data_IF_356728074344
#
_entry.id   IF_356728074344
#
_cell.length_a   1.000
_cell.length_b   1.000
_cell.length_c   1.000
_cell.angle_alpha   90.00
_cell.angle_beta   90.00
_cell.angle_gamma   90.00
#
_symmetry.space_group_name_H-M   'P 1'
#
loop_
_entity.id
_entity.type
_entity.pdbx_description
1 polymer ?
#
# COMPACT_ATOMS: atom_id res chain seq x y z
N UNK A 1 -8.74 28.21 33.17
CA UNK A 1 -9.80 27.15 32.17
C UNK A 1 -8.74 26.38 31.77
N UNK A 2 -9.07 25.43 31.98
CA UNK A 2 -8.47 23.73 30.98
C UNK A 2 -8.79 23.59 29.69
N UNK A 3 -7.90 24.52 28.68
CA UNK A 3 -8.27 23.84 27.37
C UNK A 3 -8.19 22.78 26.94
N UNK A 4 -9.13 21.62 26.60
CA UNK A 4 -8.90 20.37 26.34
C UNK A 4 -9.23 20.46 24.80
N UNK A 5 -7.69 20.56 24.19
CA UNK A 5 -7.73 20.29 22.68
C UNK A 5 -8.21 19.12 22.49
N UNK A 6 -9.13 19.15 22.09
CA UNK A 6 -9.89 17.35 21.23
C UNK A 6 -9.08 17.51 19.70
N UNK A 7 -8.27 16.55 19.86
CA UNK A 7 -7.51 16.18 18.83
C UNK A 7 -8.57 15.47 17.98
N UNK A 8 -8.69 15.47 16.89
CA UNK A 8 -9.35 14.74 16.05
C UNK A 8 -8.77 13.62 15.50
N UNK A 9 -9.42 12.73 15.93
CA UNK A 9 -9.06 10.96 15.75
C UNK A 9 -8.81 10.98 14.36
N UNK A 10 -8.43 11.29 13.17
CA UNK A 10 -7.90 10.84 12.06
C UNK A 10 -6.63 9.85 12.46
N UNK A 11 -6.54 8.84 13.44
CA UNK A 11 -5.28 7.95 12.99
C UNK A 11 -5.98 7.10 11.94
N UNK A 12 -5.33 7.24 10.68
CA UNK A 12 -4.99 6.34 10.25
C UNK A 12 -4.99 4.57 11.11
N UNK A 13 -5.80 3.63 10.61
CA UNK A 13 -5.90 2.90 11.09
C UNK A 13 -4.65 1.94 11.42
N UNK A 14 -3.94 1.90 12.40
CA UNK A 14 -2.11 1.24 12.39
C UNK A 14 -2.81 -0.28 12.52
N UNK A 15 -3.58 -0.94 12.74
CA UNK A 15 -4.05 -2.39 12.60
C UNK A 15 -3.89 -2.85 10.61
N UNK A 16 -4.42 -1.58 10.11
CA UNK A 16 -4.86 -1.60 8.22
C UNK A 16 -3.02 -1.59 7.96
N UNK A 17 -2.20 -0.66 8.08
CA UNK A 17 -1.00 -1.01 8.03
C UNK A 17 -0.17 -2.19 8.24
N UNK A 18 -0.17 -2.43 9.49
CA UNK A 18 0.20 -3.74 10.04
C UNK A 18 0.16 -4.74 8.97
N UNK A 19 -1.63 -4.55 9.07
CA UNK A 19 -1.93 -5.91 8.14
C UNK A 19 -1.48 -5.57 6.34
N UNK A 20 -1.08 -4.62 5.83
CA UNK A 20 -0.90 -4.60 4.69
C UNK A 20 0.70 -5.15 4.57
N UNK A 21 1.28 -4.86 5.63
CA UNK A 21 2.64 -5.22 5.83
C UNK A 21 3.18 -6.79 5.62
N UNK A 22 2.14 -7.19 6.28
CA UNK A 22 1.90 -9.05 6.54
C UNK A 22 1.54 -9.62 5.13
N UNK A 23 0.21 -8.86 4.70
CA UNK A 23 -0.25 -9.43 3.15
C UNK A 23 0.72 -9.23 2.13
N UNK A 24 1.68 -8.30 2.09
CA UNK A 24 2.58 -8.01 1.01
C UNK A 24 3.73 -8.69 1.16
N UNK A 25 4.01 -9.40 2.23
CA UNK A 25 5.25 -10.00 2.85
C UNK A 25 6.03 -9.07 2.40
N UNK A 26 6.54 -7.89 3.18
CA UNK A 26 6.75 -6.93 3.82
C UNK A 26 8.00 -6.76 4.55
N UNK A 27 9.18 -6.44 5.10
CA UNK A 27 9.73 -6.93 6.15
C UNK A 27 9.17 -5.82 7.32
N UNK A 28 8.87 -6.17 8.79
CA UNK A 28 8.19 -5.82 9.80
C UNK A 28 9.33 -4.19 10.40
N UNK A 29 8.11 -3.35 10.54
CA UNK A 29 9.18 -2.26 11.45
C UNK A 29 9.98 -2.62 12.39
N UNK A 30 11.19 -1.85 12.06
CA UNK A 30 12.39 -2.18 13.03
C UNK A 30 12.47 -0.96 13.91
N UNK A 31 11.67 -0.52 15.17
CA UNK A 31 11.84 0.54 16.35
C UNK A 31 11.04 1.34 15.70
N UNK A 32 11.28 2.53 15.25
CA UNK A 32 11.08 3.68 14.96
C UNK A 32 10.81 3.52 13.33
N UNK A 33 11.63 2.45 12.51
CA UNK A 33 11.53 2.58 11.03
C UNK A 33 10.68 1.73 10.62
N UNK A 34 9.92 2.82 10.02
CA UNK A 34 8.33 1.91 9.16
C UNK A 34 8.94 1.13 7.89
N UNK A 35 8.53 0.17 7.59
CA UNK A 35 8.68 -0.34 6.15
C UNK A 35 7.65 -0.13 5.44
N UNK A 36 6.16 -0.01 6.06
CA UNK A 36 5.48 0.51 5.34
C UNK A 36 5.23 1.74 5.84
N UNK A 37 5.48 3.17 5.04
CA UNK A 37 4.94 4.51 5.76
C UNK A 37 3.16 4.32 5.70
N UNK A 38 2.87 5.47 5.94
CA UNK A 38 0.80 5.75 5.59
C UNK A 38 0.92 5.92 4.28
N UNK A 39 2.10 6.53 3.24
CA UNK A 39 2.24 6.95 2.54
C UNK A 39 1.86 5.46 1.29
N UNK A 40 1.45 5.08 1.57
CA UNK A 40 1.20 3.19 0.90
C UNK A 40 -0.07 4.01 0.49
N UNK A 41 -0.70 4.55 1.45
CA UNK A 41 -2.33 4.88 1.03
C UNK A 41 -2.35 5.74 1.08
N UNK A 42 -1.81 6.91 1.67
CA UNK A 42 -2.05 7.98 2.04
C UNK A 42 -1.15 9.10 1.57
N UNK A 43 -1.69 10.44 1.28
CA UNK A 43 -0.89 11.59 0.68
C UNK A 43 0.07 12.05 2.18
N UNK A 44 -0.79 11.85 3.39
CA UNK A 44 0.08 12.40 4.50
C UNK A 44 0.82 11.13 4.99
N UNK A 45 2.03 11.46 5.24
CA UNK A 45 2.97 10.72 6.12
C UNK A 45 2.19 10.07 7.21
N UNK A 46 2.02 10.97 7.92
CA UNK A 46 0.62 10.38 9.22
C UNK A 46 -0.45 10.01 8.65
N UNK A 47 -1.13 9.91 7.67
CA UNK A 47 -2.34 8.75 7.07
C UNK A 47 -3.29 9.94 7.49
N UNK A 48 -4.57 9.47 6.82
CA UNK A 48 -5.63 9.95 6.85
C UNK A 48 -5.84 10.87 5.53
N UNK A 49 -7.03 11.33 5.62
CA UNK A 49 -7.21 11.80 4.23
C UNK A 49 -6.10 13.00 3.35
N UNK A 50 -5.85 13.81 2.70
CA UNK A 50 -6.27 12.89 1.41
C UNK A 50 -5.67 11.81 1.28
N UNK A 51 -6.17 10.64 0.29
CA UNK A 51 -5.61 9.17 -0.13
C UNK A 51 -4.76 9.24 -1.46
N UNK A 52 -4.04 9.21 -1.29
CA UNK A 52 -3.31 8.76 -2.86
C UNK A 52 -3.92 8.21 -3.93
N UNK A 53 -3.61 8.02 -5.17
CA UNK A 53 -4.00 7.78 -5.88
C UNK A 53 -4.50 5.80 -5.72
N UNK A 54 -3.45 4.71 -5.27
CA UNK A 54 -3.60 3.12 -4.44
C UNK A 54 -4.44 3.42 -3.73
N UNK A 55 -5.04 4.37 -2.58
CA UNK A 55 -5.17 4.47 -1.47
C UNK A 55 -6.51 4.65 -1.60
N UNK A 56 -7.20 5.61 -2.85
CA UNK A 56 -8.40 5.49 -3.50
C UNK A 56 -8.90 4.26 -4.10
N UNK A 57 -7.96 3.42 -5.04
CA UNK A 57 -8.25 2.14 -5.33
C UNK A 57 -8.64 0.97 -4.11
N UNK A 58 -8.23 1.28 -3.44
CA UNK A 58 -8.03 0.67 -1.96
C UNK A 58 -9.40 0.41 -1.42
N UNK A 59 -9.28 1.61 -1.14
CA UNK A 59 -11.11 2.39 -0.69
C UNK A 59 -12.25 2.07 -1.78
N UNK A 60 -12.10 2.03 -2.73
CA UNK A 60 -13.28 1.84 -3.83
C UNK A 60 -13.34 -0.13 -3.64
N UNK A 61 -12.37 -0.43 -3.21
CA UNK A 61 -12.39 -2.41 -2.99
C UNK A 61 -13.33 -2.24 -1.46
N UNK A 62 -13.00 -1.56 -0.70
CA UNK A 62 -13.30 -2.13 0.92
C UNK A 62 -14.94 -2.44 1.25
N UNK A 63 -15.04 -3.65 1.18
CA UNK A 63 -16.70 -4.12 1.82
C UNK A 63 -16.10 -5.03 3.38
N UNK A 64 -15.84 -4.10 3.92
CA UNK A 64 -15.68 -4.59 5.26
C UNK A 64 -14.28 -5.47 5.49
N UNK A 65 -13.10 -5.68 4.75
CA UNK A 65 -12.17 -6.11 4.78
C UNK A 65 -11.04 -5.38 3.94
N UNK A 66 -10.10 -5.02 4.84
CA UNK A 66 -8.84 -4.40 4.22
C UNK A 66 -7.84 -5.80 3.19
N UNK A 67 -8.27 -6.77 3.95
CA UNK A 67 -7.22 -7.94 3.71
C UNK A 67 -7.67 -8.22 1.62
N UNK A 68 -8.78 -8.16 1.51
CA UNK A 68 -9.59 -8.53 0.48
C UNK A 68 -9.76 -7.07 -0.61
N UNK A 69 -9.27 -5.49 0.21
CA UNK A 69 -9.41 -4.71 -0.83
C UNK A 69 -8.38 -4.47 -1.14
N UNK A 70 -6.85 -4.92 -0.26
CA UNK A 70 -5.29 -4.70 -0.46
C UNK A 70 -5.26 -5.65 -2.05
N UNK A 71 -5.92 -6.83 -1.87
CA UNK A 71 -5.58 -7.94 -2.98
C UNK A 71 -6.37 -7.81 -4.07
N UNK A 72 -7.80 -7.11 -4.53
CA UNK A 72 -8.59 -6.71 -4.97
C UNK A 72 -7.74 -5.55 -6.17
N UNK A 73 -7.00 -4.45 -5.05
CA UNK A 73 -6.38 -3.35 -5.34
C UNK A 73 -5.25 -4.28 -6.56
N UNK A 74 -4.31 -4.68 -5.87
CA UNK A 74 -3.46 -5.64 -6.59
C UNK A 74 -3.68 -6.46 -8.06
N UNK A 75 -4.86 -7.25 -7.50
CA UNK A 75 -5.33 -8.14 -8.43
C UNK A 75 -5.83 -7.19 -9.91
N UNK A 76 -6.41 -5.93 -9.85
CA UNK A 76 -6.60 -5.19 -11.34
C UNK A 76 -5.58 -4.72 -11.63
N UNK A 77 -4.12 -4.96 -11.73
CA UNK A 77 -2.60 -4.53 -12.32
C UNK A 77 -3.06 -3.08 -12.92
N UNK A 78 -3.25 -2.35 -12.40
CA UNK A 78 -3.64 -1.08 -12.50
C UNK A 78 -2.09 -0.08 -12.23
N UNK A 79 -1.71 0.95 -13.04
CA UNK A 79 -0.39 1.90 -12.57
C UNK A 79 -1.20 3.28 -11.91
N UNK A 80 -1.55 3.26 -10.93
CA UNK A 80 -2.46 4.30 -9.97
C UNK A 80 -1.77 5.54 -10.36
N UNK A 81 -0.61 5.93 -10.09
CA UNK A 81 -0.06 7.04 -10.53
C UNK A 81 0.98 7.24 -11.78
N UNK A 82 0.35 6.45 -13.07
CA UNK A 82 0.58 6.42 -14.20
C UNK A 82 2.52 6.43 -14.26
N UNK A 83 3.09 5.85 -13.38
CA UNK A 83 4.50 6.01 -13.54
C UNK A 83 5.20 4.85 -14.76
N UNK A 84 4.55 3.71 -15.23
CA UNK A 84 4.76 2.89 -15.77
C UNK A 84 4.52 1.56 -15.43
N UNK A 85 4.36 1.36 -14.08
CA UNK A 85 4.88 0.23 -13.04
C UNK A 85 3.17 -0.02 -12.59
N UNK A 86 2.67 -1.20 -12.52
CA UNK A 86 1.35 -1.63 -11.94
C UNK A 86 1.42 -1.98 -10.50
N UNK A 87 0.78 -1.35 -9.70
CA UNK A 87 0.89 -1.44 -8.69
C UNK A 87 1.22 -2.75 -7.38
N UNK A 88 0.88 -4.02 -8.39
CA UNK A 88 1.54 -5.06 -7.54
C UNK A 88 2.65 -5.05 -7.97
N UNK A 89 3.42 -4.56 -9.22
CA UNK A 89 4.96 -4.41 -9.34
C UNK A 89 5.47 -3.68 -8.59
N UNK A 90 5.19 -2.45 -8.31
CA UNK A 90 5.86 -1.60 -7.11
C UNK A 90 5.42 -2.18 -6.18
N UNK A 91 4.69 -2.82 -4.95
CA UNK A 91 4.50 -3.86 -3.96
C UNK A 91 5.27 -4.90 -4.02
N UNK A 92 5.82 -5.46 -5.26
CA UNK A 92 6.87 -6.79 -5.45
C UNK A 92 8.07 -6.09 -5.08
N UNK A 93 8.24 -4.76 -5.74
CA UNK A 93 9.52 -3.89 -5.99
C UNK A 93 10.02 -3.70 -4.60
N UNK A 94 8.90 -3.53 -3.63
CA UNK A 94 8.90 -2.67 -2.08
C UNK A 94 9.12 -1.13 -2.34
N UNK A 95 8.04 -0.53 -3.81
CA UNK A 95 8.06 1.04 -3.67
C UNK A 95 6.75 1.34 -3.58
N UNK A 96 6.45 2.47 -3.72
CA UNK A 96 5.09 3.30 -3.27
C UNK A 96 4.28 3.03 -4.30
N UNK A 97 3.11 2.52 -4.10
CA UNK A 97 1.98 2.55 -5.47
C UNK A 97 1.22 3.92 -5.69
N UNK A 98 1.40 4.77 -5.05
CA UNK A 98 0.52 5.78 -5.32
C UNK A 98 1.67 7.45 -5.69
N UNK A 99 2.61 6.72 -5.69
CA UNK A 99 4.26 7.95 -5.75
C UNK A 99 5.02 7.87 -6.66
N UNK A 100 4.67 8.73 -7.79
CA UNK A 100 5.16 8.22 -9.33
C UNK A 100 6.76 8.70 -9.01
N UNK A 101 7.55 9.13 -7.89
CA UNK A 101 8.59 9.28 -7.65
C UNK A 101 9.38 8.19 -7.33
N UNK A 102 8.34 7.26 -6.49
CA UNK A 102 8.60 6.27 -6.04
C UNK A 102 9.08 4.90 -6.91
N UNK A 103 10.20 5.24 -7.65
CA UNK A 103 9.91 3.94 -8.53
C UNK A 103 10.82 2.50 -8.79
N UNK A 104 10.87 1.36 -9.25
CA UNK A 104 11.68 0.35 -9.48
C UNK A 104 12.86 0.63 -10.14
N UNK A 105 14.06 -0.06 -9.61
CA UNK A 105 15.20 0.15 -10.50
C UNK A 105 15.42 -0.80 -11.84
N UNK A 106 14.63 -1.79 -11.84
CA UNK A 106 14.43 -2.61 -13.00
C UNK A 106 12.99 -2.23 -13.65
N UNK A 107 13.28 -3.14 -15.08
CA UNK A 107 11.98 -3.24 -15.58
C UNK A 107 10.93 -3.62 -15.52
N UNK A 108 9.82 -3.33 -15.53
CA UNK A 108 8.50 -3.59 -15.76
C UNK A 108 8.45 -5.21 -15.94
N UNK A 109 9.07 -5.19 -16.96
CA UNK A 109 8.86 -6.88 -17.67
C UNK A 109 9.99 -8.13 -16.70
N UNK A 110 10.86 -7.51 -16.41
CA UNK A 110 11.68 -8.06 -15.49
C UNK A 110 10.64 -8.36 -14.08
N UNK A 111 10.18 -7.35 -13.15
CA UNK A 111 9.15 -7.57 -12.39
C UNK A 111 8.22 -8.81 -12.75
N UNK A 112 7.69 -8.13 -13.62
CA UNK A 112 6.44 -9.56 -13.90
C UNK A 112 7.07 -10.78 -14.16
N UNK A 113 7.93 -11.31 -15.16
CA UNK A 113 8.53 -12.76 -14.90
C UNK A 113 8.91 -13.56 -13.51
N UNK A 114 9.48 -12.05 -12.29
CA UNK A 114 9.89 -12.03 -11.50
C UNK A 114 8.49 -12.51 -10.68
N UNK A 115 7.84 -12.09 -10.51
CA UNK A 115 6.59 -11.79 -9.72
C UNK A 115 5.59 -13.24 -10.24
N UNK A 116 5.96 -13.61 -11.43
CA UNK A 116 4.66 -15.01 -11.62
C UNK A 116 5.74 -15.72 -11.47
N UNK A 117 6.74 -16.10 -11.95
CA UNK A 117 7.97 -16.80 -10.93
C UNK A 117 7.67 -17.74 -9.67
N UNK A 118 7.40 -16.28 -8.47
CA UNK A 118 6.99 -16.33 -7.09
C UNK A 118 5.43 -16.76 -6.85
N UNK A 119 4.97 -16.89 -8.07
CA UNK A 119 3.34 -17.40 -7.83
C UNK A 119 2.05 -16.11 -8.06
N UNK A 120 2.67 -15.27 -8.69
CA UNK A 120 2.14 -14.01 -9.63
C UNK A 120 1.11 -13.43 -8.13
N UNK A 121 0.10 -12.59 -8.40
CA UNK A 121 -0.47 -11.91 -7.63
C UNK A 121 -1.07 -12.15 -5.96
N UNK A 122 -1.77 -14.06 -6.46
CA UNK A 122 -1.87 -14.89 -5.75
C UNK A 122 -0.72 -14.85 -4.14
N UNK A 123 0.96 -14.72 -4.21
CA UNK A 123 1.13 -14.80 -3.14
C UNK A 123 0.67 -13.21 -2.17
N UNK A 124 -0.13 -12.48 -2.40
CA UNK A 124 -0.98 -11.62 -1.48
C UNK A 124 -2.25 -11.44 -1.36
N UNK A 125 -2.86 -13.35 -2.01
CA UNK A 125 -3.87 -13.62 -1.57
C UNK A 125 -4.43 -13.91 0.19
N UNK A 126 -5.55 -12.96 0.49
CA UNK A 126 -5.85 -13.00 1.72
C UNK A 126 -6.00 -14.55 2.44
N UNK A 127 -5.06 -14.91 3.72
CA UNK A 127 -5.44 -16.03 4.14
C UNK A 127 -6.22 -16.54 4.91
#
# INVERSE_FOLDING_TARGET
MLVVVAMPLVQARGPYRLQAIAQFNLVADNGEVRTVTCQYCHVSPNGGAPWNAFGNQVRANFKGSIGEALYEALKAMKDSDGDGYADVLEVFAGTLPGDASSKPLVTAQFLMQNLEKAGGVDIYKPK
#
